data_IF_110302189188
#
_entry.id   IF_110302189188
#
_cell.length_a   1.000
_cell.length_b   1.000
_cell.length_c   1.000
_cell.angle_alpha   90.00
_cell.angle_beta   90.00
_cell.angle_gamma   90.00
#
_symmetry.space_group_name_H-M   'P 1'
#
loop_
_entity.id
_entity.type
_entity.pdbx_description
1 polymer ?
#
# COMPACT_ATOMS: atom_id res chain seq x y z
N UNK A 1 -38.90 -2.44 -8.53
CA UNK A 1 -38.55 -3.96 -7.51
C UNK A 1 -37.71 -3.83 -8.98
N UNK A 2 -36.51 -2.92 -9.01
CA UNK A 2 -35.49 -2.79 -10.63
C UNK A 2 -34.90 -4.13 -9.80
N UNK A 3 -34.83 -5.26 -10.49
CA UNK A 3 -33.85 -5.93 -10.11
C UNK A 3 -32.84 -6.22 -11.36
N UNK A 4 -31.87 -4.94 -11.57
CA UNK A 4 -31.69 -4.61 -12.74
C UNK A 4 -29.91 -5.63 -11.96
N UNK A 5 -29.47 -6.97 -12.84
CA UNK A 5 -28.13 -7.41 -12.98
C UNK A 5 -27.20 -6.46 -13.17
N UNK A 6 -26.38 -5.77 -11.54
CA UNK A 6 -25.11 -4.78 -12.13
C UNK A 6 -24.32 -5.61 -12.85
N UNK A 7 -23.97 -5.05 -13.81
CA UNK A 7 -22.62 -5.45 -14.23
C UNK A 7 -21.65 -5.75 -13.46
N UNK A 8 -20.49 -7.22 -14.03
CA UNK A 8 -19.51 -7.03 -12.70
C UNK A 8 -18.60 -6.23 -12.61
N UNK A 9 -18.28 -5.46 -11.41
CA UNK A 9 -17.59 -4.10 -11.44
C UNK A 9 -15.65 -4.83 -12.27
N UNK A 10 -15.68 -4.06 -13.36
CA UNK A 10 -14.78 -4.14 -14.24
C UNK A 10 -13.44 -3.57 -13.22
N UNK A 11 -12.40 -4.46 -12.89
CA UNK A 11 -11.66 -4.36 -11.88
C UNK A 11 -10.41 -3.86 -12.27
N UNK A 12 -10.20 -2.34 -12.46
CA UNK A 12 -9.09 -1.54 -12.87
C UNK A 12 -8.01 -1.71 -12.60
N UNK A 13 -6.51 -1.67 -12.65
CA UNK A 13 -5.51 -1.23 -12.31
C UNK A 13 -5.50 -0.18 -11.07
N UNK A 14 -5.29 -0.29 -9.84
CA UNK A 14 -5.24 0.28 -8.96
C UNK A 14 -4.06 1.40 -8.77
N UNK A 15 -2.80 0.49 -8.97
CA UNK A 15 -1.37 1.20 -8.34
C UNK A 15 -1.23 2.48 -9.18
N UNK A 16 -0.67 3.36 -8.24
CA UNK A 16 -0.27 4.78 -8.12
C UNK A 16 0.88 4.62 -8.78
N UNK A 17 0.90 5.53 -10.06
CA UNK A 17 1.77 5.56 -10.81
C UNK A 17 2.62 7.04 -10.20
N UNK A 18 2.35 8.10 -9.78
CA UNK A 18 3.09 9.18 -9.16
C UNK A 18 3.98 8.91 -8.06
N UNK A 19 2.88 7.33 -7.01
CA UNK A 19 3.63 6.99 -5.75
C UNK A 19 4.93 6.05 -6.27
N UNK A 20 4.77 5.36 -7.14
CA UNK A 20 5.74 4.40 -7.40
C UNK A 20 6.98 5.10 -8.36
N UNK A 21 6.92 6.58 -8.66
CA UNK A 21 7.49 7.15 -9.47
C UNK A 21 8.76 7.82 -8.16
N UNK A 22 7.47 8.33 -7.06
CA UNK A 22 8.16 9.13 -6.25
C UNK A 22 9.24 8.38 -5.44
N UNK A 23 8.54 6.99 -5.16
CA UNK A 23 9.34 6.04 -4.20
C UNK A 23 10.63 5.27 -5.11
N UNK A 24 10.61 5.03 -6.39
CA UNK A 24 11.88 4.97 -7.36
C UNK A 24 13.04 6.00 -7.16
N UNK A 25 13.02 6.91 -7.37
CA UNK A 25 13.74 8.11 -6.94
C UNK A 25 14.38 8.40 -5.52
N UNK A 26 13.29 8.16 -4.51
CA UNK A 26 13.87 8.10 -3.25
C UNK A 26 15.05 7.11 -3.08
N UNK A 27 14.68 5.46 -3.52
CA UNK A 27 15.25 4.33 -3.48
C UNK A 27 16.81 4.50 -4.31
N UNK A 28 16.58 5.52 -5.22
CA UNK A 28 17.97 6.27 -5.81
C UNK A 28 18.92 7.04 -5.30
N UNK A 29 18.44 8.01 -4.72
CA UNK A 29 18.64 8.74 -3.05
C UNK A 29 19.44 8.37 -1.92
N UNK A 30 18.64 7.00 -1.53
CA UNK A 30 19.39 6.45 -0.49
C UNK A 30 20.73 5.75 -0.09
N UNK A 31 21.16 5.43 -1.20
CA UNK A 31 22.56 4.89 -0.74
C UNK A 31 23.39 6.18 -0.93
N UNK A 32 23.19 7.52 -1.48
CA UNK A 32 23.56 8.21 -1.01
C UNK A 32 23.72 9.30 0.04
N UNK A 33 22.41 8.93 0.89
CA UNK A 33 21.61 8.91 2.62
C UNK A 33 22.85 8.54 3.06
N UNK A 34 22.91 7.09 2.66
CA UNK A 34 23.83 6.12 3.91
C UNK A 34 25.75 6.79 3.92
N UNK A 35 25.53 6.71 2.51
CA UNK A 35 26.94 7.57 2.58
C UNK A 35 27.39 8.96 3.59
N UNK A 36 26.34 9.77 2.67
CA UNK A 36 26.71 11.02 3.78
C UNK A 36 26.17 10.84 5.30
N UNK A 37 25.48 10.06 5.62
CA UNK A 37 25.15 10.11 7.25
C UNK A 37 26.12 8.84 8.01
N UNK A 38 27.11 8.18 7.20
CA UNK A 38 28.65 7.61 7.61
C UNK A 38 29.34 8.80 7.77
N UNK A 39 29.79 9.34 6.42
CA UNK A 39 30.70 10.57 6.13
C UNK A 39 30.33 11.80 7.38
N UNK A 40 29.46 11.97 7.73
CA UNK A 40 29.40 13.01 8.91
C UNK A 40 28.97 12.22 10.61
N UNK A 41 28.90 11.20 10.58
CA UNK A 41 29.20 10.64 11.80
C UNK A 41 30.85 10.47 11.95
N UNK A 42 31.63 9.86 10.59
CA UNK A 42 32.88 10.36 11.14
C UNK A 42 33.65 11.58 11.82
N UNK A 43 32.87 12.47 10.77
CA UNK A 43 33.95 13.71 10.89
C UNK A 43 33.17 14.71 12.75
N UNK A 44 32.00 13.95 12.80
CA UNK A 44 31.60 14.73 13.65
C UNK A 44 31.66 13.86 14.99
N UNK A 45 32.25 12.65 14.86
CA UNK A 45 32.47 11.63 16.31
C UNK A 45 33.33 11.98 17.23
N UNK A 46 34.51 12.81 16.99
CA UNK A 46 35.18 13.42 17.94
C UNK A 46 34.77 14.73 18.71
N UNK A 47 33.91 15.06 17.97
CA UNK A 47 33.33 16.79 18.78
C UNK A 47 32.12 16.67 19.39
N UNK A 48 31.29 15.38 19.39
CA UNK A 48 30.40 14.83 20.19
C UNK A 48 30.75 14.33 21.28
N UNK A 49 30.13 14.71 23.03
CA UNK A 49 29.91 14.02 23.96
C UNK A 49 29.72 12.53 23.57
N UNK A 50 30.06 11.59 24.80
CA UNK A 50 30.32 10.30 24.76
C UNK A 50 28.97 9.63 24.45
N UNK A 51 27.60 10.92 25.40
CA UNK A 51 26.10 10.22 25.41
C UNK A 51 25.76 11.01 23.76
N UNK A 52 25.95 11.41 23.28
CA UNK A 52 25.57 12.22 21.58
C UNK A 52 26.40 11.19 20.65
N UNK A 53 27.68 10.86 21.20
CA UNK A 53 28.46 9.92 19.95
C UNK A 53 27.13 8.23 19.73
N UNK A 54 26.78 7.82 20.86
CA UNK A 54 25.82 6.68 21.27
C UNK A 54 24.80 6.94 20.59
N UNK A 55 23.94 8.17 21.11
CA UNK A 55 22.54 8.60 20.32
C UNK A 55 22.49 8.70 18.92
N UNK A 56 23.50 9.59 18.56
CA UNK A 56 23.64 9.85 17.09
C UNK A 56 23.76 8.36 16.47
N UNK A 57 25.06 7.65 16.71
CA UNK A 57 24.80 6.18 15.79
C UNK A 57 23.93 5.15 16.07
N UNK A 58 23.21 5.28 16.94
CA UNK A 58 22.27 4.34 16.95
C UNK A 58 20.85 5.12 16.85
N UNK A 59 20.53 6.20 16.33
CA UNK A 59 19.37 6.95 15.56
C UNK A 59 19.91 6.96 14.40
N UNK A 60 21.39 7.02 13.41
CA UNK A 60 21.16 7.24 12.24
C UNK A 60 20.77 5.79 11.93
N UNK A 61 21.58 4.75 12.73
CA UNK A 61 21.30 3.38 12.50
C UNK A 61 20.00 2.95 12.20
N UNK A 62 19.00 3.73 12.83
CA UNK A 62 17.04 3.44 12.83
C UNK A 62 16.80 3.92 11.87
N UNK A 63 17.08 5.32 11.83
CA UNK A 63 16.56 6.09 10.35
C UNK A 63 16.87 5.41 9.23
N UNK A 64 18.53 5.27 8.92
CA UNK A 64 18.66 4.41 7.83
C UNK A 64 17.67 2.69 7.56
N UNK A 65 18.03 2.02 8.66
CA UNK A 65 17.04 0.63 8.60
C UNK A 65 15.50 1.05 8.66
N UNK A 66 14.76 1.87 9.15
CA UNK A 66 13.54 2.48 8.64
C UNK A 66 13.29 3.02 7.37
N UNK A 67 14.03 4.10 7.27
CA UNK A 67 13.88 4.28 5.50
C UNK A 67 14.41 3.20 4.59
N UNK A 68 15.03 2.01 4.74
CA UNK A 68 14.89 1.11 3.61
C UNK A 68 13.45 0.07 3.81
N UNK A 69 12.80 0.03 5.11
CA UNK A 69 11.73 -1.11 5.24
C UNK A 69 10.58 0.15 4.82
N UNK A 70 10.61 1.25 5.11
CA UNK A 70 10.05 1.79 4.53
C UNK A 70 9.84 2.01 2.91
N UNK A 71 10.66 2.58 2.31
CA UNK A 71 10.64 1.96 0.71
C UNK A 71 10.37 0.57 0.10
N UNK A 72 10.72 -0.66 0.55
CA UNK A 72 10.35 -1.59 0.14
C UNK A 72 9.20 -1.93 0.54
N UNK A 73 8.43 -1.68 1.65
CA UNK A 73 6.72 -1.22 1.95
C UNK A 73 6.05 -0.84 0.85
N UNK A 74 6.62 0.49 0.54
CA UNK A 74 5.92 1.39 -0.04
C UNK A 74 6.01 1.03 -1.89
N UNK A 75 6.89 0.20 -2.03
CA UNK A 75 7.58 -0.32 -3.53
C UNK A 75 6.79 -1.28 -3.86
N UNK A 76 6.19 -2.54 -2.71
CA UNK A 76 5.57 -3.24 -3.11
C UNK A 76 4.19 -3.36 -2.62
N UNK A 77 3.38 -2.65 -1.66
CA UNK A 77 2.60 -2.32 -1.36
C UNK A 77 1.70 -1.91 -2.92
N UNK A 78 2.53 -0.92 -3.26
CA UNK A 78 1.75 0.01 -4.66
C UNK A 78 1.97 -1.26 -5.17
N UNK A 79 2.17 -1.83 -5.97
CA UNK A 79 2.78 -2.47 -7.26
C UNK A 79 1.83 -4.02 -6.99
N UNK A 80 1.94 -4.75 -5.79
CA UNK A 80 1.19 -5.69 -4.94
C UNK A 80 -0.43 -5.45 -4.75
N UNK A 81 -0.88 -4.23 -4.94
CA UNK A 81 -2.06 -3.47 -4.73
C UNK A 81 -2.29 -3.87 -3.18
N UNK A 82 -1.25 -4.06 -2.09
CA UNK A 82 -1.42 -4.76 -0.77
C UNK A 82 -2.05 -3.88 0.00
N UNK A 83 -2.62 -3.45 0.73
CA UNK A 83 -3.39 -2.82 1.74
C UNK A 83 -2.43 -2.92 3.02
N UNK A 84 -1.87 -4.28 2.93
CA UNK A 84 -1.48 -4.11 4.29
C UNK A 84 0.04 -3.63 4.29
N UNK A 85 0.79 -3.84 3.26
CA UNK A 85 1.85 -3.45 3.09
C UNK A 85 1.76 -2.18 2.63
N UNK A 86 1.08 -1.33 2.41
CA UNK A 86 1.04 0.33 2.16
C UNK A 86 0.82 0.71 3.70
N UNK A 87 -0.34 0.34 4.64
CA UNK A 87 -0.37 0.23 5.69
C UNK A 87 0.81 0.67 6.59
N UNK A 88 1.63 -0.20 6.31
CA UNK A 88 3.36 -0.50 7.02
C UNK A 88 3.78 0.64 6.69
N UNK A 89 3.92 0.80 5.78
CA UNK A 89 4.70 2.48 4.52
C UNK A 89 4.23 3.32 5.14
N UNK A 90 3.18 3.54 5.57
CA UNK A 90 2.33 5.06 6.18
C UNK A 90 2.95 5.04 7.61
N UNK A 91 2.92 3.68 8.44
CA UNK A 91 2.87 3.72 9.83
C UNK A 91 4.54 4.13 9.62
N UNK A 92 5.31 3.23 8.82
CA UNK A 92 6.90 3.28 9.28
C UNK A 92 6.98 5.19 9.10
N UNK A 93 6.62 5.85 8.08
CA UNK A 93 6.70 6.57 7.48
C UNK A 93 6.10 8.13 8.93
N UNK A 94 5.25 8.07 9.29
CA UNK A 94 4.33 8.94 10.15
C UNK A 94 5.13 8.95 11.45
N UNK A 95 5.16 7.51 11.98
CA UNK A 95 5.61 7.06 13.27
C UNK A 95 6.95 6.74 13.86
N UNK A 96 7.55 6.37 12.94
CA UNK A 96 9.49 6.37 12.48
C UNK A 96 9.90 7.32 12.29
N UNK A 97 9.91 7.32 10.99
CA UNK A 97 11.00 7.99 9.53
C UNK A 97 10.60 9.87 10.43
N UNK A 98 9.19 10.22 10.03
CA UNK A 98 9.37 11.72 10.25
C UNK A 98 9.69 12.84 11.59
N UNK A 99 9.20 11.68 12.87
CA UNK A 99 9.91 11.94 14.12
C UNK A 99 11.18 11.82 14.32
N UNK A 100 11.97 10.66 13.52
CA UNK A 100 12.82 10.52 13.83
C UNK A 100 13.70 11.63 12.98
N UNK A 101 13.70 11.78 11.78
CA UNK A 101 14.32 12.66 11.25
C UNK A 101 14.40 14.23 11.72
N UNK A 102 13.42 14.86 12.16
CA UNK A 102 12.63 15.62 13.28
C UNK A 102 14.34 16.44 14.06
N UNK A 103 13.83 14.92 14.86
CA UNK A 103 14.88 14.73 15.72
C UNK A 103 16.47 14.84 15.74
N UNK A 104 16.88 14.20 14.66
CA UNK A 104 18.12 14.43 14.19
C UNK A 104 18.33 15.72 13.27
N UNK A 105 17.71 16.22 12.35
CA UNK A 105 17.56 17.64 11.82
C UNK A 105 17.50 18.88 13.07
N UNK A 106 16.65 18.62 13.95
CA UNK A 106 16.41 20.43 14.93
C UNK A 106 17.55 20.37 15.77
N UNK A 107 18.18 18.92 16.32
CA UNK A 107 18.80 19.01 17.80
C UNK A 107 20.04 19.62 17.52
N UNK A 108 20.19 20.29 17.47
CA UNK A 108 21.64 21.07 17.36
C UNK A 108 22.85 20.96 17.90
N UNK A 109 22.98 19.89 19.15
CA UNK A 109 23.72 19.07 20.00
C UNK A 109 24.67 18.23 18.86
N UNK A 110 23.56 17.88 17.63
CA UNK A 110 24.47 16.87 16.82
C UNK A 110 24.89 17.68 15.83
N UNK A 111 25.42 18.72 15.99
CA UNK A 111 26.58 19.37 15.40
C UNK A 111 26.66 19.10 13.41
N UNK A 112 24.88 19.26 13.02
CA UNK A 112 24.32 18.37 11.74
C UNK A 112 25.58 19.57 10.89
N UNK A 113 26.61 18.65 9.46
CA UNK A 113 26.97 19.35 8.51
C UNK A 113 25.32 20.06 7.94
N UNK A 114 25.95 20.93 6.62
CA UNK A 114 24.87 21.35 5.69
C UNK A 114 24.49 20.32 4.77
N UNK A 115 25.41 19.45 4.23
CA UNK A 115 24.47 18.18 3.71
C UNK A 115 23.84 17.60 4.10
N UNK A 116 23.69 16.96 5.59
CA UNK A 116 22.82 16.36 6.28
C UNK A 116 21.44 17.38 5.90
N UNK A 117 21.50 18.34 6.27
CA UNK A 117 19.95 19.34 5.99
C UNK A 117 19.40 18.84 4.49
N UNK A 118 20.36 18.82 3.85
CA UNK A 118 20.21 19.14 2.42
C UNK A 118 19.14 17.27 2.13
N UNK A 119 19.87 16.68 3.07
CA UNK A 119 19.37 15.03 2.63
C UNK A 119 18.10 15.14 3.81
N UNK A 120 17.99 15.52 5.02
CA UNK A 120 16.82 15.67 5.88
C UNK A 120 15.77 16.43 5.34
N UNK A 121 15.82 17.87 4.66
CA UNK A 121 14.92 18.19 3.90
C UNK A 121 14.01 17.46 2.77
N UNK A 122 15.00 17.14 1.77
CA UNK A 122 14.34 15.81 0.74
C UNK A 122 13.77 14.73 1.10
N UNK A 123 14.22 13.58 2.05
CA UNK A 123 13.74 13.30 2.97
C UNK A 123 12.20 13.47 3.21
N UNK A 124 11.84 14.73 4.43
CA UNK A 124 10.65 15.16 4.80
C UNK A 124 9.88 15.61 3.36
N UNK A 125 10.28 16.29 2.19
CA UNK A 125 10.00 16.36 1.00
C UNK A 125 9.12 15.45 0.09
N UNK A 126 9.97 14.25 -0.31
CA UNK A 126 9.57 13.08 -0.93
C UNK A 126 8.43 12.11 0.24
N UNK A 127 8.78 12.37 1.33
CA UNK A 127 7.81 11.35 2.78
C UNK A 127 6.24 12.57 3.00
N UNK A 128 6.26 13.35 2.49
CA UNK A 128 5.21 14.10 2.37
C UNK A 128 4.32 13.81 1.77
N UNK A 129 5.13 14.04 0.25
CA UNK A 129 4.27 13.64 -1.21
C UNK A 129 3.75 12.13 -1.43
N UNK A 130 4.92 11.76 -1.05
CA UNK A 130 4.43 10.08 -0.74
C UNK A 130 3.29 9.95 -0.21
N UNK A 131 3.27 9.85 0.78
CA UNK A 131 2.33 10.00 2.32
C UNK A 131 0.76 10.22 1.54
N UNK A 132 0.40 11.40 0.84
CA UNK A 132 -0.98 11.96 -0.27
C UNK A 132 -0.92 10.84 -0.91
N UNK A 133 -0.05 10.37 -1.94
CA UNK A 133 -0.48 8.85 -2.60
C UNK A 133 -0.71 8.01 -2.18
N UNK A 134 0.01 7.38 -1.29
CA UNK A 134 -0.20 6.51 -0.54
C UNK A 134 -1.34 6.48 0.38
N UNK A 135 -2.10 7.29 0.65
CA UNK A 135 -3.51 7.43 1.21
C UNK A 135 -4.19 6.98 0.08
N UNK A 136 -4.28 7.93 -1.25
CA UNK A 136 -4.90 7.25 -2.08
C UNK A 136 -5.36 6.19 -2.58
N UNK A 137 -3.98 5.61 -3.00
CA UNK A 137 -3.98 4.28 -3.22
C UNK A 137 -4.31 3.43 -2.30
N UNK A 138 -4.38 3.81 -0.79
CA UNK A 138 -5.23 2.84 0.06
C UNK A 138 -6.59 2.26 0.09
N UNK A 139 -6.98 3.95 -0.52
CA UNK A 139 -8.46 4.05 -0.49
C UNK A 139 -9.31 3.60 -1.36
N UNK A 140 -8.38 3.09 -2.68
CA UNK A 140 -8.68 2.89 -3.97
C UNK A 140 -8.50 1.17 -3.18
N UNK A 141 -7.57 0.75 -3.21
CA UNK A 141 -7.33 -0.21 -3.12
C UNK A 141 -8.15 -1.31 -1.82
N UNK A 142 -8.40 -0.58 -0.75
CA UNK A 142 -9.90 -1.03 -0.04
C UNK A 142 -11.21 -1.15 -0.40
N UNK A 143 -11.24 0.19 -0.93
CA UNK A 143 -13.03 -0.07 -2.17
C UNK A 143 -12.86 -1.21 -3.31
N UNK A 144 -11.97 -1.62 -3.78
CA UNK A 144 -11.40 -2.89 -4.71
C UNK A 144 -11.82 -4.02 -3.96
N UNK A 145 -11.14 -4.23 -2.35
CA UNK A 145 -11.09 -5.43 -2.17
C UNK A 145 -12.87 -5.58 -1.34
N UNK A 146 -13.38 -4.41 -0.84
CA UNK A 146 -14.72 -4.49 -0.56
C UNK A 146 -15.84 -4.90 -1.99
N UNK A 147 -15.66 -4.28 -2.91
CA UNK A 147 -16.31 -4.55 -4.27
C UNK A 147 -15.97 -6.31 -4.58
N UNK A 148 -15.46 -6.86 -4.49
CA UNK A 148 -14.36 -8.18 -4.62
C UNK A 148 -15.34 -8.76 -3.48
N UNK A 149 -15.18 -8.64 -2.79
CA UNK A 149 -16.09 -9.60 -1.68
C UNK A 149 -17.55 -9.23 -1.91
N UNK A 150 -17.86 -8.25 -1.73
CA UNK A 150 -19.68 -8.05 -2.72
C UNK A 150 -19.61 -9.18 -3.96
N UNK A 151 -18.95 -8.53 -4.91
CA UNK A 151 -19.40 -9.75 -6.27
C UNK A 151 -19.07 -11.02 -5.80
N UNK A 152 -18.13 -11.71 -5.00
CA UNK A 152 -18.23 -12.96 -4.42
C UNK A 152 -19.34 -13.36 -3.69
N UNK A 153 -19.99 -12.63 -3.17
CA UNK A 153 -21.60 -13.18 -2.41
C UNK A 153 -22.74 -12.83 -3.47
N UNK A 154 -22.80 -12.57 -4.56
CA UNK A 154 -23.80 -11.96 -5.61
C UNK A 154 -23.93 -13.60 -6.23
N UNK A 155 -22.26 -13.85 -6.54
CA UNK A 155 -21.69 -14.72 -7.56
C UNK A 155 -22.29 -15.82 -6.83
N UNK A 156 -21.70 -16.12 -5.52
CA UNK A 156 -22.68 -17.69 -4.67
C UNK A 156 -24.61 -18.12 -4.70
N UNK A 157 -24.99 -16.51 -4.33
CA UNK A 157 -25.99 -16.15 -4.70
C UNK A 157 -26.95 -17.18 -6.08
N UNK A 158 -26.46 -16.51 -7.15
CA UNK A 158 -26.61 -16.47 -8.50
C UNK A 158 -26.68 -18.31 -8.69
N UNK A 159 -25.57 -18.67 -8.20
CA UNK A 159 -25.25 -20.10 -8.60
C UNK A 159 -26.16 -21.56 -7.74
N UNK A 160 -26.45 -20.55 -6.58
CA UNK A 160 -27.24 -21.19 -5.55
C UNK A 160 -29.46 -21.34 -6.39
N UNK A 161 -29.59 -19.96 -6.71
CA UNK A 161 -30.54 -20.05 -7.53
C UNK A 161 -30.74 -20.99 -8.33
N UNK A 162 -29.82 -21.04 -9.64
CA UNK A 162 -29.51 -21.69 -10.36
C UNK A 162 -29.70 -22.91 -10.28
N UNK A 163 -29.03 -23.94 -9.20
CA UNK A 163 -28.98 -24.96 -8.25
C UNK A 163 -30.90 -25.47 -8.23
N UNK A 164 -31.05 -24.56 -7.81
CA UNK A 164 -32.68 -24.87 -6.85
C UNK A 164 -33.72 -24.71 -8.26
N UNK A 165 -33.31 -24.13 -9.07
CA UNK A 165 -33.74 -23.66 -10.19
C UNK A 165 -33.59 -25.42 -11.01
N UNK A 166 -32.63 -25.78 -11.40
CA UNK A 166 -31.88 -26.72 -12.28
C UNK A 166 -32.89 -28.38 -11.45
N UNK A 167 -32.56 -28.21 -10.20
CA UNK A 167 -33.42 -29.47 -9.27
C UNK A 167 -34.64 -29.49 -9.38
N UNK A 168 -35.37 -28.31 -9.35
CA UNK A 168 -37.01 -28.04 -9.31
C UNK A 168 -37.74 -28.93 -10.96
N UNK A 169 -36.35 -28.59 -12.14
CA UNK A 169 -36.95 -28.91 -13.32
C UNK A 169 -36.94 -30.48 -12.88
N UNK A 170 -35.59 -30.89 -12.61
CA UNK A 170 -35.92 -32.40 -12.71
C UNK A 170 -36.76 -33.08 -11.79
N UNK A 171 -37.29 -32.53 -10.81
CA UNK A 171 -37.96 -33.18 -9.70
C UNK A 171 -39.63 -33.09 -10.42
N UNK A 172 -39.84 -32.66 -11.64
CA UNK A 172 -41.11 -32.59 -11.74
C UNK A 172 -41.25 -32.96 -13.87
N UNK A 173 -41.36 -34.34 -13.88
CA UNK A 173 -41.67 -34.65 -14.96
C UNK A 173 -42.85 -34.49 -16.01
N UNK A 174 -43.90 -34.02 -15.30
CA UNK A 174 -45.64 -33.28 -15.92
C UNK A 174 -45.74 -32.52 -16.30
N UNK A 175 -44.74 -31.60 -16.74
CA UNK A 175 -44.95 -30.61 -17.72
C UNK A 175 -44.34 -31.23 -19.34
N UNK A 176 -42.96 -31.79 -19.33
CA UNK A 176 -42.57 -32.50 -20.80
C UNK A 176 -43.59 -33.32 -21.22
N UNK A 177 -44.28 -33.56 -21.13
CA UNK A 177 -45.19 -34.76 -21.94
C UNK A 177 -46.35 -34.27 -22.03
N UNK A 178 -46.65 -33.00 -22.03
CA UNK A 178 -48.10 -31.71 -22.02
C UNK A 178 -47.30 -31.28 -23.25
N UNK A 179 -46.44 -31.04 -23.50
CA UNK A 179 -45.46 -30.38 -24.56
C UNK A 179 -45.52 -31.49 -25.97
N UNK A 180 -44.69 -32.65 -25.81
CA UNK A 180 -44.80 -33.52 -26.64
C UNK A 180 -46.46 -34.04 -27.37
N UNK A 181 -47.06 -34.20 -26.60
CA UNK A 181 -48.69 -34.55 -26.73
C UNK A 181 -49.90 -33.37 -27.68
N UNK A 182 -48.64 -32.32 -27.50
CA UNK A 182 -49.41 -31.02 -28.22
C UNK A 182 -48.80 -30.72 -29.77
N UNK A 183 -47.58 -31.61 -30.07
CA UNK A 183 -46.85 -31.45 -30.89
C UNK A 183 -47.34 -33.06 -32.10
N UNK A 184 -47.89 -34.09 -31.55
CA UNK A 184 -48.50 -35.20 -32.05
C UNK A 184 -50.16 -34.76 -32.60
N UNK A 185 -50.79 -33.49 -32.24
CA UNK A 185 -52.22 -33.23 -32.52
C UNK A 185 -52.05 -31.97 -33.46
N UNK A 186 -51.08 -32.07 -34.38
CA UNK A 186 -51.15 -31.14 -36.02
C UNK A 186 -50.73 -31.79 -37.27
#
# INVERSE_FOLDING_TARGET
MDNIPQEPFKLEIISSFPLQMSIYFNLCMYPMHLINLCLSLYFKHKLLSLTYQVIAFSASLVHVGSEGVRLGLGFYGNLAENMSALFGFLITTIIIQLPLTVFLAVNGAFLNLPLEYVFYTLIVIFSAFQTVFAIQALMKTAEREVAKYINKIQLETVTAEIEATTASAMKSPKSAKKLVKLQDEK
#
